data_IF_384401687985
#
_entry.id   IF_384401687985
#
_cell.length_a   1.000
_cell.length_b   1.000
_cell.length_c   1.000
_cell.angle_alpha   90.00
_cell.angle_beta   90.00
_cell.angle_gamma   90.00
#
_symmetry.space_group_name_H-M   'P 1'
#
loop_
_entity.id
_entity.type
_entity.pdbx_description
1 polymer ?
#
# COMPACT_ATOMS: atom_id res chain seq x y z
N UNK A 1 12.60 -72.92 5.69
CA UNK A 1 12.37 -74.05 6.76
C UNK A 1 12.23 -73.37 8.60
N UNK A 2 11.13 -73.24 9.04
CA UNK A 2 10.30 -73.36 10.16
C UNK A 2 8.89 -72.39 10.28
N UNK A 3 8.24 -73.16 10.29
CA UNK A 3 6.31 -72.66 10.23
C UNK A 3 6.37 -72.48 12.02
N UNK A 4 5.60 -71.52 12.71
CA UNK A 4 4.75 -72.21 13.67
C UNK A 4 3.91 -70.75 13.70
N UNK A 5 2.54 -70.20 14.17
CA UNK A 5 1.53 -71.52 14.59
C UNK A 5 0.29 -70.39 14.75
N UNK A 6 -0.76 -70.10 14.37
CA UNK A 6 -1.79 -69.33 14.86
C UNK A 6 -2.43 -70.20 16.70
N UNK A 7 -2.65 -68.67 17.00
CA UNK A 7 -3.82 -69.10 18.24
C UNK A 7 -4.69 -68.14 18.10
N UNK A 8 -6.01 -68.38 18.08
CA UNK A 8 -7.26 -67.76 18.16
C UNK A 8 -7.46 -67.55 19.71
N UNK A 9 -7.55 -66.04 19.96
CA UNK A 9 -8.78 -66.09 21.56
C UNK A 9 -9.74 -65.07 21.10
N UNK A 10 -10.85 -65.34 21.30
CA UNK A 10 -12.31 -65.15 21.53
C UNK A 10 -12.41 -64.57 22.83
N UNK A 11 -13.62 -63.19 22.63
CA UNK A 11 -14.20 -62.95 23.62
C UNK A 11 -14.14 -61.56 24.84
N UNK A 12 -14.42 -60.96 24.56
CA UNK A 12 -15.45 -60.45 25.11
C UNK A 12 -16.07 -58.82 25.36
N UNK A 13 -17.36 -58.97 24.94
CA UNK A 13 -17.98 -57.60 25.05
C UNK A 13 -18.51 -56.91 26.61
N UNK A 14 -17.84 -55.60 26.88
CA UNK A 14 -18.04 -54.86 27.15
C UNK A 14 -18.83 -53.72 26.82
N UNK A 15 -19.76 -53.68 27.16
CA UNK A 15 -20.63 -52.31 26.65
C UNK A 15 -20.42 -51.37 28.12
N UNK A 16 -19.65 -49.92 27.76
CA UNK A 16 -19.09 -48.80 28.11
C UNK A 16 -20.32 -47.95 27.79
N UNK A 17 -21.12 -47.34 28.98
CA UNK A 17 -21.48 -45.92 29.14
C UNK A 17 -21.07 -44.86 28.89
N UNK A 18 -20.64 -44.05 27.59
CA UNK A 18 -20.01 -43.29 27.47
C UNK A 18 -21.20 -41.93 28.31
N UNK A 19 -20.79 -41.67 29.30
CA UNK A 19 -21.19 -40.31 29.99
C UNK A 19 -21.00 -39.18 29.11
N UNK A 20 -21.75 -38.48 29.00
CA UNK A 20 -21.76 -37.25 28.16
C UNK A 20 -21.46 -36.54 29.19
N UNK A 21 -20.08 -35.45 29.63
CA UNK A 21 -19.74 -34.77 30.82
C UNK A 21 -19.63 -33.49 29.78
N UNK A 22 -21.16 -32.56 29.68
CA UNK A 22 -21.00 -31.32 29.32
C UNK A 22 -20.21 -30.47 30.18
N UNK A 23 -19.60 -29.92 29.87
CA UNK A 23 -18.76 -28.79 30.38
C UNK A 23 -19.19 -27.70 30.08
N UNK A 24 -20.17 -27.19 30.95
CA UNK A 24 -20.89 -25.72 31.11
C UNK A 24 -19.36 -25.18 31.07
N UNK A 25 -18.98 -24.28 30.34
CA UNK A 25 -18.36 -23.37 30.09
C UNK A 25 -18.86 -21.78 30.90
N UNK A 26 -18.73 -21.60 31.84
CA UNK A 26 -18.86 -20.31 32.47
C UNK A 26 -18.59 -19.26 31.36
N UNK A 27 -18.81 -18.41 30.93
CA UNK A 27 -18.45 -17.46 30.12
C UNK A 27 -18.16 -16.28 31.26
N UNK A 28 -16.76 -15.96 31.62
CA UNK A 28 -16.28 -14.92 32.49
C UNK A 28 -16.56 -13.14 31.83
N UNK A 29 -17.52 -12.71 32.57
CA UNK A 29 -17.74 -11.70 31.94
C UNK A 29 -16.40 -10.90 32.14
N UNK A 30 -15.94 -9.90 30.70
CA UNK A 30 -15.24 -8.79 30.73
C UNK A 30 -13.79 -9.28 29.68
N UNK A 31 -14.13 -9.25 28.49
CA UNK A 31 -13.72 -8.94 27.31
C UNK A 31 -14.11 -8.65 26.23
N UNK A 32 -14.10 -7.70 25.84
CA UNK A 32 -14.61 -7.01 24.40
C UNK A 32 -14.63 -8.20 23.54
N UNK A 33 -15.40 -8.93 23.39
CA UNK A 33 -15.55 -10.01 22.67
C UNK A 33 -15.01 -9.34 20.75
N UNK A 34 -14.27 -10.94 20.39
CA UNK A 34 -13.74 -9.91 18.85
C UNK A 34 -14.93 -10.37 18.07
N UNK A 35 -15.07 -9.30 17.23
CA UNK A 35 -16.19 -9.47 16.70
C UNK A 35 -16.36 -10.19 15.35
N UNK A 36 -17.16 -11.54 15.25
CA UNK A 36 -17.10 -12.51 13.88
C UNK A 36 -16.87 -11.96 12.96
N UNK A 37 -16.38 -13.30 12.10
CA UNK A 37 -16.26 -12.56 10.45
C UNK A 37 -17.57 -12.42 9.64
N UNK A 38 -18.61 -13.07 10.32
CA UNK A 38 -19.75 -12.61 9.57
C UNK A 38 -20.20 -11.38 10.10
N UNK A 39 -20.52 -10.60 11.36
CA UNK A 39 -21.20 -9.70 12.00
C UNK A 39 -19.54 -8.66 11.01
N UNK A 40 -17.96 -8.71 10.75
CA UNK A 40 -17.11 -7.43 10.42
C UNK A 40 -18.07 -7.84 9.10
N UNK A 41 -18.29 -9.13 8.06
CA UNK A 41 -18.49 -8.75 6.66
C UNK A 41 -19.86 -8.53 6.55
N UNK A 42 -20.94 -8.49 7.47
CA UNK A 42 -22.16 -7.63 7.02
C UNK A 42 -22.21 -6.45 7.04
N UNK A 43 -21.13 -5.66 7.64
CA UNK A 43 -20.80 -4.22 7.14
C UNK A 43 -20.04 -3.55 6.36
N UNK A 44 -20.15 -4.35 5.14
CA UNK A 44 -19.55 -4.44 3.71
C UNK A 44 -20.95 -4.85 2.72
N UNK A 45 -20.84 -3.75 1.47
CA UNK A 45 -20.86 -4.21 0.62
C UNK A 45 -20.73 -5.38 0.03
N UNK A 46 -21.74 -6.16 -0.58
CA UNK A 46 -21.34 -7.21 -0.93
C UNK A 46 -19.41 -7.37 -1.67
N UNK A 47 -19.40 -8.54 -1.68
CA UNK A 47 -17.84 -9.10 -2.31
C UNK A 47 -18.32 -9.01 -3.77
N UNK A 48 -16.80 -7.99 -4.47
CA UNK A 48 -17.04 -8.34 -6.10
C UNK A 48 -17.28 -9.73 -6.73
N UNK A 49 -18.08 -10.27 -7.41
CA UNK A 49 -18.55 -11.66 -8.21
C UNK A 49 -16.93 -11.98 -8.60
N UNK A 50 -16.14 -11.73 -9.05
CA UNK A 50 -13.88 -12.26 -9.02
C UNK A 50 -13.53 -12.73 -7.99
N UNK A 51 -13.71 -11.85 -6.97
CA UNK A 51 -13.09 -12.35 -5.84
C UNK A 51 -13.88 -13.14 -5.01
N UNK A 52 -15.07 -12.73 -4.82
CA UNK A 52 -16.34 -13.88 -4.15
C UNK A 52 -15.77 -15.25 -4.76
N UNK A 53 -15.86 -15.41 -6.24
CA UNK A 53 -15.67 -16.90 -6.30
C UNK A 53 -14.67 -17.44 -6.28
N UNK A 54 -13.10 -16.53 -6.67
CA UNK A 54 -11.92 -17.13 -6.45
C UNK A 54 -11.51 -17.09 -4.97
N UNK A 55 -12.55 -16.79 -4.29
CA UNK A 55 -12.26 -16.91 -2.55
C UNK A 55 -10.33 -16.28 -2.50
N UNK A 56 -10.23 -14.70 -3.00
CA UNK A 56 -8.88 -14.40 -2.98
C UNK A 56 -8.99 -13.10 -3.65
N UNK A 57 -8.48 -12.05 -3.20
CA UNK A 57 -7.90 -11.02 -3.88
C UNK A 57 -6.98 -10.93 -4.71
N UNK A 58 -6.64 -10.39 -5.75
CA UNK A 58 -5.53 -10.71 -6.48
C UNK A 58 -5.15 -8.81 -6.28
N UNK A 59 -4.00 -8.42 -5.79
CA UNK A 59 -3.86 -6.89 -6.09
C UNK A 59 -2.13 -6.43 -6.19
N UNK A 60 -2.28 -5.67 -6.94
CA UNK A 60 -0.81 -5.20 -7.60
C UNK A 60 -0.49 -3.98 -5.97
N UNK A 61 1.04 -4.07 -6.08
CA UNK A 61 1.48 -3.43 -4.82
C UNK A 61 2.69 -3.27 -5.65
N UNK A 62 3.50 -1.93 -4.87
CA UNK A 62 5.20 -1.77 -5.20
C UNK A 62 5.81 -2.91 -4.89
N UNK A 63 6.99 -3.02 -5.20
CA UNK A 63 7.79 -3.82 -4.91
C UNK A 63 9.34 -3.23 -4.90
N UNK A 64 9.58 -2.15 -5.15
CA UNK A 64 10.77 -0.98 -4.79
C UNK A 64 10.66 0.09 -3.91
N UNK A 65 9.51 0.17 -3.22
CA UNK A 65 9.14 1.81 -2.50
C UNK A 65 9.09 1.28 -1.13
N UNK A 66 10.13 0.67 -0.39
CA UNK A 66 10.44 1.14 1.21
C UNK A 66 9.76 2.59 2.00
N UNK A 67 9.24 2.52 2.95
CA UNK A 67 8.37 1.11 3.69
C UNK A 67 7.22 0.64 3.38
N UNK A 68 6.83 1.38 2.13
CA UNK A 68 5.14 1.01 1.64
C UNK A 68 5.08 -0.15 0.76
N UNK A 69 6.06 -0.45 -0.31
CA UNK A 69 5.44 -1.80 -0.59
C UNK A 69 6.81 -2.07 -1.11
N UNK A 70 8.01 -3.39 -1.04
CA UNK A 70 8.96 -3.86 -1.15
C UNK A 70 9.22 -5.20 -0.78
N UNK A 71 10.19 -5.95 -1.52
CA UNK A 71 10.53 -7.14 -1.28
C UNK A 71 11.59 -7.10 -0.45
N UNK A 72 11.49 -7.97 0.75
CA UNK A 72 12.83 -8.24 1.81
C UNK A 72 13.57 -9.51 1.47
N UNK A 73 14.70 -9.18 2.44
CA UNK A 73 15.59 -10.02 1.88
C UNK A 73 15.19 -11.62 1.79
N UNK A 74 14.22 -12.20 1.98
CA UNK A 74 13.90 -13.57 2.41
C UNK A 74 12.79 -13.77 0.81
N UNK A 75 12.57 -12.65 0.21
CA UNK A 75 11.56 -12.96 -1.08
C UNK A 75 10.17 -12.12 -0.32
N UNK A 76 9.76 -11.96 0.72
CA UNK A 76 8.14 -11.76 1.18
C UNK A 76 7.99 -9.92 1.03
N UNK A 77 6.77 -9.93 0.61
CA UNK A 77 5.92 -9.12 0.00
C UNK A 77 5.90 -8.21 1.27
N UNK A 78 6.61 -6.82 1.99
CA UNK A 78 6.34 -6.03 3.01
C UNK A 78 5.58 -4.75 2.83
N UNK A 79 5.75 -3.84 3.58
CA UNK A 79 5.33 -2.39 3.49
C UNK A 79 4.00 -2.44 4.15
N UNK A 80 3.45 -0.57 4.13
CA UNK A 80 2.40 -0.41 4.58
C UNK A 80 1.15 -0.74 3.39
N UNK A 81 1.10 -0.52 2.43
CA UNK A 81 0.28 -0.98 1.51
C UNK A 81 0.32 -2.74 1.58
N UNK A 82 1.03 -3.11 1.46
CA UNK A 82 0.60 -4.66 1.51
C UNK A 82 0.05 -5.22 2.90
N UNK A 83 0.23 -4.39 3.64
CA UNK A 83 -0.27 -4.36 5.06
C UNK A 83 -1.62 -3.87 4.69
N UNK A 84 -2.24 -2.53 4.39
CA UNK A 84 -3.61 -2.73 3.83
C UNK A 84 -4.23 -3.56 3.17
N UNK A 85 -3.75 -4.01 1.95
CA UNK A 85 -4.05 -4.94 1.16
C UNK A 85 -4.26 -6.62 1.73
N UNK A 86 -3.46 -7.17 2.62
CA UNK A 86 -3.80 -8.10 3.54
C UNK A 86 -5.03 -7.83 4.22
N UNK A 87 -5.32 -6.77 4.91
CA UNK A 87 -6.56 -6.60 5.64
C UNK A 87 -7.43 -6.47 4.98
N UNK A 88 -7.48 -6.25 3.64
CA UNK A 88 -8.68 -6.10 2.41
C UNK A 88 -9.24 -8.02 2.57
N UNK A 89 -7.69 -8.74 2.85
CA UNK A 89 -8.03 -9.82 2.45
C UNK A 89 -8.98 -10.43 3.84
N UNK A 90 -8.51 -10.31 5.02
CA UNK A 90 -8.60 -10.42 6.11
C UNK A 90 -10.44 -10.25 6.54
N UNK A 91 -10.80 -8.49 6.18
CA UNK A 91 -11.85 -8.47 5.96
C UNK A 91 -12.85 -8.99 5.13
N UNK A 92 -12.95 -9.31 4.33
CA UNK A 92 -13.30 -10.56 2.95
C UNK A 92 -13.11 -11.74 3.72
N UNK A 93 -12.29 -12.35 4.08
CA UNK A 93 -12.57 -13.88 4.20
C UNK A 93 -12.15 -14.36 5.99
N UNK A 94 -11.74 -13.20 6.61
CA UNK A 94 -11.34 -13.52 7.77
C UNK A 94 -9.94 -14.16 7.68
N UNK A 95 -8.76 -14.07 7.24
CA UNK A 95 -7.95 -14.76 6.84
C UNK A 95 -7.10 -13.66 5.55
N UNK A 96 -5.46 -13.06 6.51
CA UNK A 96 -4.58 -12.59 5.58
C UNK A 96 -4.07 -12.69 4.27
N UNK A 97 -4.00 -14.25 4.38
CA UNK A 97 -3.23 -15.03 2.90
C UNK A 97 -4.60 -15.16 2.05
N UNK A 98 -5.81 -15.10 2.04
CA UNK A 98 -6.37 -14.79 1.06
C UNK A 98 -6.35 -14.02 -0.07
N UNK A 99 -5.02 -13.65 -0.57
CA UNK A 99 -4.42 -12.58 -1.17
C UNK A 99 -3.67 -13.09 -1.97
N UNK A 100 -3.19 -12.99 -3.37
CA UNK A 100 -1.93 -13.30 -4.43
C UNK A 100 -1.61 -11.75 -4.56
N UNK A 101 -0.78 -11.24 -3.85
CA UNK A 101 0.08 -9.90 -4.47
C UNK A 101 1.20 -9.84 -6.05
N UNK A 102 0.99 -9.02 -6.56
CA UNK A 102 1.30 -8.91 -8.07
C UNK A 102 2.82 -7.91 -8.25
N UNK A 103 4.04 -7.51 -8.07
CA UNK A 103 4.80 -6.42 -8.22
C UNK A 103 4.39 -6.05 -9.28
N UNK A 104 4.19 -4.90 -8.77
CA UNK A 104 3.88 -3.51 -10.35
C UNK A 104 4.74 -2.43 -10.20
N UNK A 105 5.20 -1.95 -11.23
CA UNK A 105 6.20 -0.40 -11.03
C UNK A 105 5.14 0.79 -11.45
N UNK A 106 5.87 2.00 -11.18
CA UNK A 106 4.78 3.13 -11.41
C UNK A 106 4.31 3.12 -12.81
N UNK A 107 5.20 3.10 -14.05
CA UNK A 107 4.34 2.91 -15.59
C UNK A 107 3.36 1.98 -15.65
N UNK A 108 3.78 0.72 -14.97
CA UNK A 108 2.93 -0.63 -15.73
C UNK A 108 2.12 -0.49 -14.21
N UNK A 109 1.48 -0.24 -13.39
CA UNK A 109 0.32 -0.35 -12.76
C UNK A 109 -1.05 -0.24 -13.16
N UNK A 110 -0.83 0.75 -13.60
CA UNK A 110 -2.51 1.35 -14.67
C UNK A 110 -2.51 0.40 -15.79
N UNK A 111 -1.76 -0.12 -16.60
CA UNK A 111 -1.97 -0.96 -17.42
C UNK A 111 -2.28 -2.21 -17.08
N UNK A 112 -1.55 -2.72 -16.17
CA UNK A 112 -2.13 -3.99 -15.53
C UNK A 112 -3.22 -4.07 -14.81
N UNK A 113 -4.09 -3.04 -14.09
CA UNK A 113 -5.20 -3.31 -13.33
C UNK A 113 -6.07 -3.19 -14.66
N UNK A 114 -5.87 -1.99 -15.98
CA UNK A 114 -7.21 -2.47 -17.05
C UNK A 114 -6.85 -3.95 -17.71
N UNK A 115 -6.07 -4.17 -17.84
CA UNK A 115 -5.78 -5.78 -18.84
C UNK A 115 -6.49 -6.85 -17.45
N UNK A 116 -6.91 -6.47 -16.20
CA UNK A 116 -7.83 -7.37 -15.77
C UNK A 116 -6.81 -8.21 -14.88
N UNK A 117 -5.18 -7.95 -14.81
CA UNK A 117 -4.71 -9.09 -14.11
C UNK A 117 -4.31 -8.69 -12.48
N UNK A 118 -4.87 -7.61 -12.31
CA UNK A 118 -5.39 -7.30 -10.90
C UNK A 118 -6.66 -7.07 -10.69
N UNK A 119 -7.10 -7.19 -9.61
CA UNK A 119 -8.73 -6.28 -8.70
C UNK A 119 -8.19 -4.94 -8.91
N UNK A 120 -7.29 -5.01 -7.91
CA UNK A 120 -7.00 -3.45 -7.70
C UNK A 120 -5.53 -3.18 -7.14
N UNK A 121 -5.36 -1.68 -7.15
CA UNK A 121 -3.75 -1.46 -7.20
C UNK A 121 -3.61 -0.73 -5.96
N UNK A 122 -2.98 -1.20 -4.93
CA UNK A 122 -2.49 -0.36 -3.68
C UNK A 122 -1.23 0.01 -3.82
N UNK A 123 -0.86 0.57 -4.06
CA UNK A 123 0.47 1.15 -4.29
C UNK A 123 1.31 2.37 -4.94
N UNK A 124 0.98 3.20 -3.67
CA UNK A 124 1.33 4.35 -3.66
C UNK A 124 0.93 5.63 -4.95
N UNK A 125 -0.40 5.47 -4.91
CA UNK A 125 -0.91 5.95 -6.70
C UNK A 125 -1.50 7.19 -6.45
N UNK A 126 -0.74 8.22 -6.34
CA UNK A 126 -1.30 9.64 -6.18
C UNK A 126 -2.73 9.44 -7.54
N UNK A 127 -3.85 10.39 -7.13
CA UNK A 127 -5.11 10.62 -7.94
C UNK A 127 -3.97 11.83 -8.85
N UNK A 128 -4.79 11.71 -10.23
CA UNK A 128 -4.54 12.86 -10.90
C UNK A 128 -5.84 12.77 -11.64
N UNK A 129 -6.16 14.33 -12.36
CA UNK A 129 -7.37 14.10 -13.61
C UNK A 129 -7.29 12.55 -14.24
N UNK A 130 -6.25 13.02 -15.33
CA UNK A 130 -5.82 11.99 -16.45
C UNK A 130 -5.96 10.34 -16.13
N UNK A 131 -5.63 10.00 -14.98
CA UNK A 131 -5.69 8.99 -14.56
C UNK A 131 -7.20 8.70 -13.66
N UNK A 132 -7.92 9.72 -13.60
CA UNK A 132 -8.99 9.09 -12.78
C UNK A 132 -10.12 9.08 -14.31
N UNK A 133 -9.63 9.69 -15.17
CA UNK A 133 -10.65 9.53 -16.63
C UNK A 133 -10.45 8.17 -17.22
N UNK A 134 -8.92 7.30 -16.67
CA UNK A 134 -8.99 5.54 -17.06
C UNK A 134 -9.29 4.89 -16.03
N UNK A 135 -9.20 5.56 -15.04
CA UNK A 135 -9.77 4.33 -13.72
C UNK A 135 -10.43 4.94 -12.69
N UNK A 136 -10.68 4.30 -11.71
CA UNK A 136 -12.12 4.67 -10.64
C UNK A 136 -10.97 5.18 -9.71
N UNK A 137 -10.90 6.08 -8.28
CA UNK A 137 -10.33 5.64 -7.14
C UNK A 137 -11.09 5.43 -6.28
N UNK A 138 -10.19 4.60 -5.20
CA UNK A 138 -11.20 5.16 -3.78
C UNK A 138 -11.02 6.29 -3.32
N UNK A 139 -11.17 6.61 -2.17
CA UNK A 139 -10.83 7.72 -0.77
C UNK A 139 -10.00 7.55 -0.55
N UNK A 140 -9.13 8.78 -0.51
CA UNK A 140 -7.32 8.72 0.03
C UNK A 140 -7.39 7.74 1.29
N UNK A 141 -5.86 6.89 1.67
CA UNK A 141 -5.63 6.20 2.12
C UNK A 141 -4.28 6.62 2.74
N UNK A 142 -3.45 7.65 2.06
CA UNK A 142 -2.37 8.28 2.04
C UNK A 142 -2.10 9.47 1.93
N UNK A 143 -1.38 10.58 2.21
CA UNK A 143 -1.61 11.72 1.68
C UNK A 143 -0.09 12.45 1.98
N UNK A 144 0.76 11.90 0.90
CA UNK A 144 2.24 11.98 0.82
C UNK A 144 2.31 13.53 0.08
N UNK A 145 3.34 14.22 0.24
CA UNK A 145 4.31 15.28 -0.22
C UNK A 145 5.24 15.27 -1.53
N UNK A 146 5.20 16.18 -2.25
CA UNK A 146 6.82 16.29 -2.95
C UNK A 146 7.87 16.95 -2.45
N UNK A 147 8.99 16.05 -2.42
CA UNK A 147 10.22 16.59 -1.62
C UNK A 147 11.30 16.21 -3.00
N UNK A 148 12.27 17.23 -2.78
CA UNK A 148 13.93 17.03 -3.41
C UNK A 148 14.83 16.54 -2.45
N UNK A 149 15.57 15.26 -2.82
CA UNK A 149 16.55 14.49 -2.92
C UNK A 149 17.77 15.38 -3.70
N UNK A 150 18.73 15.68 -2.43
CA UNK A 150 19.61 16.45 -3.20
C UNK A 150 21.14 16.11 -2.59
N UNK A 151 22.72 15.97 -2.96
CA UNK A 151 23.53 15.74 -1.94
C UNK A 151 23.96 16.66 -1.50
N UNK A 152 24.40 16.44 -0.42
CA UNK A 152 24.59 17.15 0.76
C UNK A 152 25.15 18.42 0.61
N UNK A 153 26.59 19.10 -0.51
CA UNK A 153 26.71 20.22 -0.86
C UNK A 153 26.10 20.89 -2.28
N UNK A 154 24.98 20.33 -2.48
CA UNK A 154 23.55 20.94 -3.13
C UNK A 154 23.47 22.46 -2.71
N UNK A 155 23.34 23.31 -3.71
CA UNK A 155 22.92 24.49 -3.43
C UNK A 155 21.51 24.85 -3.93
N UNK A 156 20.73 23.44 -3.72
CA UNK A 156 19.35 23.49 -4.31
C UNK A 156 18.53 23.33 -3.09
N UNK A 157 17.96 24.28 -2.96
CA UNK A 157 16.95 24.32 -1.07
C UNK A 157 15.52 24.38 -1.95
N UNK A 158 14.78 24.23 -2.86
CA UNK A 158 13.54 24.54 -3.47
C UNK A 158 13.49 24.29 -4.45
N UNK A 159 12.33 23.66 -5.23
CA UNK A 159 11.78 23.91 -6.58
C UNK A 159 11.90 25.27 -7.42
N UNK A 160 12.68 26.47 -6.51
CA UNK A 160 12.55 27.67 -7.33
C UNK A 160 14.10 27.46 -7.63
N UNK A 161 15.00 26.90 -7.66
CA UNK A 161 16.41 26.34 -7.76
C UNK A 161 16.83 25.66 -8.77
N UNK A 162 15.81 25.33 -9.55
CA UNK A 162 15.73 23.82 -10.51
C UNK A 162 16.16 24.19 -11.82
N UNK A 163 15.80 25.92 -12.46
CA UNK A 163 16.46 26.63 -13.44
C UNK A 163 17.84 25.65 -13.49
N UNK A 164 18.07 25.32 -15.10
CA UNK A 164 19.12 24.68 -15.71
C UNK A 164 19.72 23.34 -14.93
N UNK A 165 18.71 22.88 -14.22
CA UNK A 165 19.47 21.56 -13.21
C UNK A 165 18.72 20.65 -13.97
N UNK A 166 19.31 19.73 -13.47
CA UNK A 166 18.62 18.30 -14.03
C UNK A 166 18.33 17.67 -13.40
N UNK A 167 16.69 17.08 -12.99
CA UNK A 167 15.86 16.49 -12.29
C UNK A 167 15.68 15.36 -13.05
N UNK A 168 16.20 14.20 -11.71
CA UNK A 168 15.67 13.12 -11.98
C UNK A 168 14.20 12.53 -11.21
N UNK A 169 13.27 11.51 -12.00
CA UNK A 169 11.91 10.97 -11.13
C UNK A 169 12.08 9.74 -12.42
N UNK A 170 11.03 8.45 -11.26
CA UNK A 170 11.06 7.95 -11.61
C UNK A 170 9.59 7.87 -13.04
N UNK A 171 9.60 7.60 -14.45
CA UNK A 171 8.63 7.14 -15.44
C UNK A 171 6.98 6.74 -14.98
N UNK A 172 6.38 7.92 -14.91
CA UNK A 172 5.26 7.53 -15.19
C UNK A 172 4.57 8.08 -13.77
N UNK A 173 5.73 8.86 -12.85
CA UNK A 173 5.55 9.56 -11.20
C UNK A 173 4.61 11.05 -12.11
N UNK A 174 4.12 11.30 -11.12
CA UNK A 174 3.17 12.63 -11.06
C UNK A 174 4.02 13.75 -11.39
N UNK A 175 5.54 13.79 -11.06
CA UNK A 175 6.59 15.01 -11.26
C UNK A 175 7.42 14.84 -12.40
N UNK A 176 6.57 13.81 -13.37
CA UNK A 176 7.40 13.72 -15.05
C UNK A 176 6.54 15.19 -15.62
N UNK A 177 5.05 14.67 -15.59
CA UNK A 177 4.46 15.69 -15.82
C UNK A 177 4.58 17.03 -15.40
N UNK A 178 4.49 17.27 -14.26
CA UNK A 178 4.76 18.37 -12.97
C UNK A 178 6.31 19.60 -13.37
N UNK A 179 7.38 19.18 -13.87
CA UNK A 179 8.36 19.38 -14.37
C UNK A 179 8.34 19.68 -15.68
N UNK A 180 8.09 18.56 -16.57
CA UNK A 180 7.70 19.50 -17.90
C UNK A 180 6.47 20.45 -17.69
N UNK A 181 5.84 20.94 -16.82
CA UNK A 181 4.72 21.96 -16.94
C UNK A 181 4.91 23.04 -15.55
N UNK A 182 5.61 22.87 -15.10
CA UNK A 182 5.92 24.30 -14.07
C UNK A 182 7.35 24.13 -13.84
N UNK A 183 8.47 23.30 -14.32
CA UNK A 183 9.99 23.58 -14.52
C UNK A 183 10.79 23.40 -15.42
N UNK A 184 9.96 24.30 -16.75
CA UNK A 184 10.57 24.65 -18.43
C UNK A 184 12.12 24.61 -18.66
N UNK A 185 12.29 25.48 -17.12
CA UNK A 185 14.31 25.54 -17.58
C UNK A 185 15.24 24.33 -16.98
N UNK A 186 14.27 23.28 -16.39
CA UNK A 186 14.67 22.60 -15.68
C UNK A 186 14.66 21.11 -16.70
N UNK A 187 16.09 20.50 -16.42
CA UNK A 187 16.14 18.86 -18.26
C UNK A 187 15.77 18.22 -17.02
N UNK A 188 14.84 17.02 -17.63
CA UNK A 188 13.62 16.23 -17.03
C UNK A 188 14.46 14.88 -17.21
N UNK A 189 15.14 14.02 -16.28
CA UNK A 189 15.52 12.83 -16.68
C UNK A 189 14.63 11.96 -15.76
N UNK A 190 14.18 11.01 -17.32
CA UNK A 190 13.30 9.85 -16.74
C UNK A 190 13.93 8.82 -16.64
N UNK A 191 13.44 7.38 -15.33
CA UNK A 191 14.30 6.29 -15.40
C UNK A 191 13.19 5.31 -14.74
N UNK A 192 13.84 4.42 -15.16
CA UNK A 192 12.58 2.91 -14.40
C UNK A 192 12.59 2.37 -13.10
N UNK A 193 12.24 3.05 -12.26
CA UNK A 193 12.36 2.47 -10.23
C UNK A 193 13.63 3.68 -10.50
N UNK A 194 13.21 3.38 -8.38
CA UNK A 194 13.62 4.46 -7.38
C UNK A 194 14.73 4.29 -7.35
N UNK A 195 15.49 2.91 -7.63
CA UNK A 195 16.75 2.76 -7.42
C UNK A 195 17.72 3.55 -8.73
N UNK A 196 16.99 3.11 -9.84
CA UNK A 196 17.94 3.57 -10.70
C UNK A 196 17.83 5.24 -10.52
N UNK A 197 16.81 5.82 -9.75
CA UNK A 197 16.54 7.62 -9.44
C UNK A 197 17.80 7.82 -8.80
N UNK A 198 17.77 7.32 -7.67
CA UNK A 198 18.83 7.38 -6.22
C UNK A 198 20.57 7.19 -7.39
N UNK A 199 20.68 6.17 -8.24
CA UNK A 199 22.17 5.69 -8.48
C UNK A 199 22.16 7.07 -9.85
N UNK A 200 21.15 7.70 -10.20
CA UNK A 200 21.34 8.61 -11.33
C UNK A 200 21.88 9.51 -9.88
N UNK A 201 21.31 10.14 -8.88
CA UNK A 201 21.49 11.28 -8.11
C UNK A 201 23.31 11.55 -7.74
N UNK A 202 23.44 9.78 -7.39
CA UNK A 202 24.78 9.66 -6.71
C UNK A 202 25.74 9.34 -7.65
N UNK A 203 25.39 9.10 -8.81
CA UNK A 203 26.17 9.11 -9.73
C UNK A 203 26.90 10.82 -10.79
N UNK A 204 26.03 12.02 -10.17
CA UNK A 204 26.20 13.08 -10.88
C UNK A 204 25.44 13.15 -12.10
N UNK A 205 24.57 12.20 -12.62
CA UNK A 205 23.86 12.29 -13.74
C UNK A 205 22.50 13.23 -13.54
N UNK A 206 22.05 13.51 -12.60
CA UNK A 206 21.20 14.27 -11.98
C UNK A 206 21.95 15.41 -10.98
N UNK A 207 21.30 16.23 -10.81
CA UNK A 207 21.74 17.29 -9.71
C UNK A 207 20.38 17.54 -8.10
N UNK A 208 19.01 16.76 -8.58
CA UNK A 208 18.09 16.12 -7.68
C UNK A 208 17.25 15.26 -7.94
N UNK A 209 16.67 14.28 -7.05
CA UNK A 209 16.10 13.47 -7.13
C UNK A 209 14.53 13.97 -6.99
N UNK A 210 13.65 14.77 -7.47
CA UNK A 210 12.15 15.15 -7.11
C UNK A 210 11.36 13.65 -7.00
N UNK A 211 11.08 13.22 -5.95
CA UNK A 211 9.86 11.98 -5.85
C UNK A 211 8.96 12.27 -4.30
N UNK A 212 8.47 11.68 -4.04
CA UNK A 212 7.13 11.39 -2.40
C UNK A 212 8.26 11.32 -1.35
N UNK A 213 7.83 12.11 -0.76
CA UNK A 213 8.52 12.52 0.83
C UNK A 213 8.63 10.99 1.74
N UNK A 214 7.65 10.20 1.23
CA UNK A 214 7.80 9.16 1.83
C UNK A 214 8.64 8.01 1.79
N UNK A 215 9.21 7.99 0.05
CA UNK A 215 10.28 7.08 -0.11
C UNK A 215 11.56 8.21 0.41
N UNK A 216 11.76 9.37 -0.62
CA UNK A 216 13.33 10.08 -0.06
C UNK A 216 13.74 10.29 1.14
N UNK A 217 12.64 10.25 2.45
CA UNK A 217 13.12 10.02 3.80
C UNK A 217 13.98 9.17 4.00
N UNK A 218 13.56 7.85 3.52
CA UNK A 218 13.73 6.71 4.10
C UNK A 218 15.20 6.93 3.41
N UNK A 219 15.50 7.11 1.84
CA UNK A 219 16.62 7.32 1.31
C UNK A 219 18.00 8.45 2.47
N UNK A 220 17.07 9.53 2.27
CA UNK A 220 18.25 10.54 3.01
C UNK A 220 18.79 10.11 4.52
N UNK A 221 17.69 9.23 5.27
CA UNK A 221 18.09 9.22 6.35
C UNK A 221 19.07 7.79 6.45
N UNK A 222 19.75 7.07 5.19
CA UNK A 222 20.50 5.86 4.87
C UNK A 222 21.59 6.20 4.22
N UNK A 223 21.78 7.31 3.54
CA UNK A 223 22.66 7.42 3.29
C UNK A 223 22.78 9.00 3.36
N UNK A 224 24.20 9.48 4.58
CA UNK A 224 24.44 10.38 4.70
C UNK A 224 24.88 11.45 3.73
N UNK A 225 25.15 11.14 2.67
CA UNK A 225 25.89 11.81 1.33
C UNK A 225 24.14 12.63 0.94
N UNK A 226 23.31 12.22 1.05
CA UNK A 226 22.18 13.02 1.09
C UNK A 226 21.39 13.61 1.43
N UNK A 227 20.77 14.69 1.63
CA UNK A 227 20.02 15.23 1.96
C UNK A 227 18.47 15.32 1.68
N UNK A 228 17.46 15.89 1.93
CA UNK A 228 16.16 16.22 2.22
C UNK A 228 16.30 18.01 2.11
N UNK A 229 15.48 18.54 0.71
CA UNK A 229 15.57 20.06 1.25
C UNK A 229 14.09 20.35 1.93
N UNK A 230 14.30 22.00 2.79
CA UNK A 230 12.91 21.71 3.79
C UNK A 230 11.75 22.00 2.85
N UNK A 231 11.41 22.35 1.76
CA UNK A 231 10.91 22.81 0.64
C UNK A 231 9.90 21.34 0.64
N UNK A 232 8.66 21.54 1.00
CA UNK A 232 7.45 20.64 0.53
C UNK A 232 6.56 21.43 -0.27
N UNK A 233 6.36 20.59 -1.63
CA UNK A 233 5.55 20.79 -2.43
C UNK A 233 4.62 20.22 -2.81
N UNK A 234 3.59 20.08 -3.54
CA UNK A 234 2.29 19.40 -4.11
C UNK A 234 1.90 18.45 -2.82
N UNK A 235 0.52 18.26 -2.78
CA UNK A 235 -0.18 17.46 -1.94
C UNK A 235 -0.55 16.81 -2.44
N UNK A 236 -0.07 14.97 -2.62
CA UNK A 236 -0.28 14.45 -3.61
C UNK A 236 -0.89 12.97 -2.79
N UNK A 237 -2.68 12.76 -2.82
CA UNK A 237 -2.87 11.74 -1.97
C UNK A 237 -3.07 10.84 -2.55
N UNK A 238 -3.10 9.57 -2.29
CA UNK A 238 -2.69 8.25 -3.16
C UNK A 238 -4.16 7.53 -2.65
N UNK A 239 -4.81 6.91 -3.05
CA UNK A 239 -5.65 6.33 -3.92
C UNK A 239 -5.75 4.83 -4.34
N UNK A 240 -6.58 3.82 -3.84
CA UNK A 240 -6.59 2.64 -4.48
C UNK A 240 -7.31 2.29 -5.71
N UNK A 241 -6.57 1.92 -6.80
CA UNK A 241 -6.94 2.59 -8.53
C UNK A 241 -8.14 1.00 -8.43
N UNK A 242 -8.89 1.43 -9.31
CA UNK A 242 -9.73 0.16 -9.50
C UNK A 242 -10.28 0.26 -10.83
N UNK A 243 -10.56 -0.80 -11.70
CA UNK A 243 -11.00 -0.58 -12.89
C UNK A 243 -12.07 0.43 -13.52
N UNK A 244 -12.64 1.20 -14.64
CA UNK A 244 -13.02 1.86 -14.47
C UNK A 244 -14.24 1.96 -14.63
N UNK A 245 -15.48 2.17 -13.97
CA UNK A 245 -16.84 1.49 -13.89
C UNK A 245 -17.07 0.43 -13.11
N UNK A 246 -15.73 0.06 -12.50
CA UNK A 246 -16.25 -0.85 -11.42
C UNK A 246 -16.65 -0.78 -9.83
N UNK A 247 -18.51 -0.02 -10.13
CA UNK A 247 -18.92 0.28 -9.32
C UNK A 247 -19.00 -1.01 -7.53
N UNK A 248 -19.24 -1.77 -7.85
CA UNK A 248 -19.33 -2.99 -7.20
C UNK A 248 -17.81 -2.85 -6.08
N UNK A 249 -16.42 -3.10 -6.44
CA UNK A 249 -14.75 -3.25 -6.21
C UNK A 249 -14.42 -1.68 -5.63
N UNK A 250 -15.50 -0.24 -6.20
CA UNK A 250 -15.25 1.04 -5.69
C UNK A 250 -15.55 0.74 -4.30
N UNK A 251 -17.01 0.44 -4.27
CA UNK A 251 -17.86 0.59 -3.06
C UNK A 251 -17.24 -0.13 -2.12
N UNK A 252 -16.77 -1.36 -1.87
CA UNK A 252 -16.53 -2.41 -1.22
C UNK A 252 -15.19 -1.60 -0.53
N UNK A 253 -14.36 -1.69 -1.42
CA UNK A 253 -12.82 -1.29 -1.02
C UNK A 253 -13.18 0.54 -0.21
N UNK A 254 -14.21 1.25 -0.97
CA UNK A 254 -13.72 2.44 0.58
C UNK A 254 -14.92 2.01 1.34
N UNK A 255 -15.69 0.80 1.81
CA UNK A 255 -16.18 0.84 2.98
C UNK A 255 -14.80 0.08 4.06
N UNK A 256 -14.50 -0.19 3.42
CA UNK A 256 -13.05 -1.36 3.99
C UNK A 256 -12.32 0.18 4.62
N UNK A 257 -11.92 1.24 4.00
CA UNK A 257 -11.15 2.21 3.94
C UNK A 257 -11.67 3.08 5.48
N UNK A 258 -12.89 3.61 5.03
CA UNK A 258 -13.63 3.93 6.17
C UNK A 258 -13.69 3.12 7.67
N UNK A 259 -13.76 1.75 7.53
CA UNK A 259 -14.13 1.29 8.45
C UNK A 259 -12.91 1.05 9.24
N UNK A 260 -11.46 0.77 8.52
CA UNK A 260 -9.99 0.67 8.68
C UNK A 260 -10.07 2.03 9.65
N UNK A 261 -10.05 3.34 9.11
CA UNK A 261 -10.20 4.70 9.51
C UNK A 261 -11.07 4.74 10.76
N UNK A 262 -11.87 4.41 10.98
CA UNK A 262 -12.68 4.82 12.30
C UNK A 262 -12.68 3.95 13.47
N UNK A 263 -11.81 2.66 13.34
CA UNK A 263 -10.94 2.36 14.18
C UNK A 263 -9.55 2.72 14.16
N UNK A 264 -8.53 3.20 13.88
CA UNK A 264 -7.57 4.12 13.69
C UNK A 264 -6.60 2.76 13.27
N UNK A 265 -6.96 1.91 12.53
CA UNK A 265 -6.32 0.98 11.77
C UNK A 265 -4.79 1.24 11.29
N UNK A 266 -5.57 2.53 10.29
CA UNK A 266 -4.02 2.87 9.62
C UNK A 266 -2.43 3.34 10.17
N UNK A 267 -3.21 4.14 11.77
CA UNK A 267 -2.00 4.37 12.04
C UNK A 267 -1.41 3.42 12.68
N UNK A 268 -2.00 2.03 13.10
CA UNK A 268 -1.44 0.54 13.77
C UNK A 268 -0.30 0.05 13.05
N UNK A 269 -0.95 0.04 11.39
CA UNK A 269 -0.59 -0.42 10.35
C UNK A 269 0.65 0.76 10.03
N UNK A 270 0.89 1.25 9.37
CA UNK A 270 2.26 2.53 9.30
C UNK A 270 3.19 2.40 10.49
N UNK A 271 2.72 2.35 11.55
CA UNK A 271 3.89 2.48 12.94
C UNK A 271 4.38 0.62 12.92
N UNK A 272 3.47 -0.41 12.51
CA UNK A 272 3.82 -1.68 12.38
C UNK A 272 5.04 -2.02 11.46
N UNK A 273 4.87 -0.90 10.11
CA UNK A 273 5.37 -1.32 8.89
C UNK A 273 6.44 -0.54 8.75
N UNK A 274 6.82 0.62 9.73
CA UNK A 274 7.79 1.66 9.28
C UNK A 274 8.64 1.82 10.31
N UNK A 275 10.17 2.17 10.89
CA UNK A 275 10.88 2.18 11.87
C UNK A 275 10.40 3.45 12.53
N UNK A 276 10.09 3.88 14.19
CA UNK A 276 9.83 4.46 14.99
C UNK A 276 9.92 5.74 14.52
N UNK A 277 11.77 6.27 13.63
CA UNK A 277 12.15 7.76 13.68
C UNK A 277 11.19 8.27 12.33
N UNK A 278 10.31 7.67 11.48
CA UNK A 278 9.12 8.06 10.44
C UNK A 278 8.21 8.29 11.24
N UNK A 279 7.93 8.13 12.51
CA UNK A 279 5.86 7.57 12.73
C UNK A 279 5.41 9.39 12.70
N UNK A 280 6.55 10.54 13.17
CA UNK A 280 5.95 11.83 13.28
C UNK A 280 6.20 12.42 12.05
N UNK A 281 7.11 12.14 10.36
CA UNK A 281 6.39 12.17 9.28
C UNK A 281 5.59 11.21 8.81
N UNK A 282 4.86 9.95 9.25
CA UNK A 282 4.36 8.97 8.21
C UNK A 282 2.62 9.24 9.19
N UNK A 283 2.57 9.48 10.35
CA UNK A 283 1.34 9.35 10.87
C UNK A 283 0.34 10.32 10.76
N UNK A 284 0.67 11.85 10.42
CA UNK A 284 0.11 12.71 10.41
C UNK A 284 -0.77 12.21 8.62
N UNK A 285 -0.20 11.74 7.97
CA UNK A 285 -0.43 11.34 6.65
C UNK A 285 -1.35 10.15 6.42
N UNK A 286 -1.46 9.51 7.16
CA UNK A 286 -2.41 8.46 7.50
C UNK A 286 -4.24 8.56 7.82
N UNK A 287 -5.50 8.01 7.18
CA UNK A 287 -6.56 8.50 7.94
C UNK A 287 -7.05 7.88 9.18
N UNK A 288 -7.29 8.21 10.18
CA UNK A 288 -7.95 8.02 11.15
C UNK A 288 -9.55 8.55 11.54
N UNK A 289 -10.00 8.18 12.93
CA UNK A 289 -11.25 8.48 13.51
C UNK A 289 -11.57 9.79 13.20
N UNK A 290 -10.73 11.08 13.12
CA UNK A 290 -10.81 12.15 13.13
C UNK A 290 -10.57 12.99 12.14
N UNK A 291 -9.58 12.43 10.88
CA UNK A 291 -8.86 12.51 10.18
C UNK A 291 -8.87 11.99 8.82
N UNK A 292 -9.80 12.54 7.35
CA UNK A 292 -9.39 12.40 6.70
C UNK A 292 -9.16 13.32 5.39
N UNK A 293 -8.81 12.64 4.43
CA UNK A 293 -7.86 13.20 3.28
C UNK A 293 -8.70 13.52 1.98
N UNK A 294 -8.85 14.60 1.06
CA UNK A 294 -9.65 14.78 -0.19
C UNK A 294 -8.47 14.68 -1.51
N UNK A 295 -9.04 14.28 -2.40
CA UNK A 295 -8.48 14.79 -3.64
C UNK A 295 -9.01 16.34 -3.99
N UNK A 296 -7.85 16.75 -4.74
CA UNK A 296 -7.62 18.17 -5.18
C UNK A 296 -8.74 18.43 -6.44
N UNK A 297 -9.50 18.22 -6.57
CA UNK A 297 -10.69 18.06 -7.55
C UNK A 297 -10.68 19.21 -7.90
N UNK A 298 -10.84 19.52 -9.78
CA UNK A 298 -10.52 20.95 -10.38
C UNK A 298 -8.92 21.11 -9.92
N UNK A 299 -7.98 21.33 -8.97
CA UNK A 299 -6.56 21.50 -9.57
C UNK A 299 -6.09 20.30 -9.20
N UNK A 300 -5.67 19.55 -10.77
CA UNK A 300 -4.75 18.73 -11.06
C UNK A 300 -3.41 18.61 -10.54
N UNK A 301 -3.11 18.10 -9.07
CA UNK A 301 -1.65 18.43 -8.83
C UNK A 301 -0.20 18.29 -9.99
N UNK A 302 -0.65 17.26 -11.24
CA UNK A 302 0.28 17.23 -12.00
C UNK A 302 0.58 18.19 -12.85
N UNK A 303 -0.29 19.60 -13.19
CA UNK A 303 -0.22 20.65 -13.49
C UNK A 303 -0.54 22.00 -12.66
N UNK A 304 -0.67 21.58 -11.96
CA UNK A 304 -1.16 22.97 -10.43
C UNK A 304 0.44 23.33 -10.35
N UNK A 305 0.77 24.19 -10.76
CA UNK A 305 2.48 25.09 -10.66
C UNK A 305 2.48 26.25 -9.22
N UNK A 306 1.47 26.06 -8.66
CA UNK A 306 0.96 26.79 -6.94
C UNK A 306 0.61 26.08 -6.25
N UNK A 307 1.11 25.00 -5.99
CA UNK A 307 0.62 23.68 -4.96
C UNK A 307 2.07 23.32 -4.60
#
# INVERSE_FOLDING_TARGET
MKRFVIAAGLAACAAGIVAAVSIAATAGKGGVGAESVEAVAAKFPPLPKNVQSRKRWVIGVKCDFPPFGYIDVQGNHRGYDVAVARRFATLAFGRPNRIRLTCVTTPSRIPTLQAGLVDVIVSTLTWTQARADVINFSIPYYSATGRLLVPNNSSINSVRDLANKTVVTTRGAIYSTWTKTCQKDAKLLEVDGTAAAVLALKDGRADTFMFDDAFVLGVATQDPTLKLTDDKFLTVPWGIGIRKGDTATTNWVNAALRYMASRGEFEKIIKANSPKKYWSSFVPNVPGPKRSFKYPVGKDPATDCNA
#
